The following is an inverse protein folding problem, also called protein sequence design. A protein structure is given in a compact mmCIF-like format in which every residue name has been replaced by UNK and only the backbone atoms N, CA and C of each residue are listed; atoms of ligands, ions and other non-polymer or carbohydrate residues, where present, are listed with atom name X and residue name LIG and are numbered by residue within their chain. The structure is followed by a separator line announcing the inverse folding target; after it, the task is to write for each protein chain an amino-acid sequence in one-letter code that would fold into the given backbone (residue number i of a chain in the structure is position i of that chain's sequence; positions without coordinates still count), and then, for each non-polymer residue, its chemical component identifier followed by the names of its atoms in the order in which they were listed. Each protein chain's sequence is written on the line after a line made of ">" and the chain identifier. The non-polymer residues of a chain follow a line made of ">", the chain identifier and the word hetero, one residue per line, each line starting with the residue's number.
data_IF_221321191280
#
_entry.id   IF_221321191280
#
_cell.length_a   1.000
_cell.length_b   1.000
_cell.length_c   1.000
_cell.angle_alpha   90.00
_cell.angle_beta   90.00
_cell.angle_gamma   90.00
#
_symmetry.space_group_name_H-M   'P 1'
#
loop_
_entity.id
_entity.type
_entity.pdbx_description
1 polymer ?
#
# COMPACT_ATOMS: atom_id res chain seq x y z
N UNK A 1 -27.54 30.37 -2.77
CA UNK A 1 -25.92 30.03 -1.49
C UNK A 1 -25.72 28.41 -0.87
N UNK A 2 -27.26 27.63 -0.82
CA UNK A 2 -26.99 26.51 -0.73
C UNK A 2 -26.59 25.32 -1.89
N UNK A 3 -26.46 25.88 -2.37
CA UNK A 3 -26.44 25.34 -4.41
C UNK A 3 -24.46 25.59 -4.51
N UNK A 4 -24.19 26.50 -4.16
CA UNK A 4 -22.63 27.18 -4.25
C UNK A 4 -22.00 25.95 -3.44
N UNK A 5 -22.54 25.96 -1.78
CA UNK A 5 -21.54 25.20 -0.76
C UNK A 5 -21.81 23.79 -1.51
N UNK A 6 -23.31 23.06 -2.18
CA UNK A 6 -22.90 22.02 -2.86
C UNK A 6 -22.15 21.43 -3.73
N UNK A 7 -21.82 22.71 -4.50
CA UNK A 7 -21.00 22.30 -5.62
C UNK A 7 -20.05 22.52 -5.48
N UNK A 8 -19.13 23.41 -4.40
CA UNK A 8 -17.90 23.47 -3.73
C UNK A 8 -17.60 22.02 -2.98
N UNK A 9 -18.55 21.43 -2.45
CA UNK A 9 -18.55 19.91 -1.41
C UNK A 9 -18.72 18.86 -2.40
N UNK A 10 -18.99 18.89 -3.61
CA UNK A 10 -18.98 17.53 -4.37
C UNK A 10 -17.54 17.81 -5.41
N UNK A 11 -16.85 19.07 -6.05
CA UNK A 11 -15.80 19.38 -6.31
C UNK A 11 -14.73 18.72 -5.86
N UNK A 12 -14.45 18.96 -4.35
CA UNK A 12 -13.48 18.90 -3.13
C UNK A 12 -13.95 17.08 -3.04
N UNK A 13 -14.80 16.76 -2.72
CA UNK A 13 -15.26 15.12 -2.68
C UNK A 13 -14.75 14.21 -4.03
N UNK A 14 -15.06 14.95 -5.23
CA UNK A 14 -14.67 13.97 -6.37
C UNK A 14 -12.85 13.96 -6.62
N UNK A 15 -12.25 15.14 -6.00
CA UNK A 15 -11.01 15.19 -5.85
C UNK A 15 -10.10 13.98 -4.73
N UNK A 16 -10.53 14.16 -3.94
CA UNK A 16 -10.21 13.20 -2.75
C UNK A 16 -10.57 11.57 -3.31
N UNK A 17 -11.71 12.04 -3.63
CA UNK A 17 -11.98 10.44 -3.76
C UNK A 17 -10.65 9.82 -5.36
N UNK A 18 -11.11 10.28 -5.88
CA UNK A 18 -9.64 10.27 -7.19
C UNK A 18 -8.26 9.94 -6.49
N UNK A 19 -7.57 10.96 -5.54
CA UNK A 19 -6.63 10.59 -4.86
C UNK A 19 -6.85 9.44 -3.47
N UNK A 20 -7.93 9.05 -3.06
CA UNK A 20 -7.92 7.52 -2.49
C UNK A 20 -7.83 6.78 -3.30
N UNK A 21 -8.12 6.93 -4.77
CA UNK A 21 -8.06 5.75 -5.59
C UNK A 21 -6.55 5.09 -5.54
N UNK A 22 -5.85 6.10 -5.70
CA UNK A 22 -4.37 5.79 -5.83
C UNK A 22 -3.47 5.33 -5.05
N UNK A 23 -4.27 5.93 -3.54
CA UNK A 23 -3.51 5.97 -2.30
C UNK A 23 -3.87 4.16 -1.85
N UNK A 24 -5.31 3.73 -2.24
CA UNK A 24 -5.87 2.45 -1.77
C UNK A 24 -5.02 1.67 -3.07
N UNK A 25 -4.47 1.63 -4.32
CA UNK A 25 -3.89 0.80 -4.27
C UNK A 25 -1.80 0.70 -3.82
N UNK A 26 -1.53 1.65 -3.03
CA UNK A 26 -0.60 1.74 -2.64
C UNK A 26 -0.61 1.23 -1.63
N UNK A 27 -1.91 1.18 -0.76
CA UNK A 27 -2.02 0.43 0.64
C UNK A 27 -1.89 -1.07 0.21
N UNK A 28 -2.38 -1.33 -0.55
CA UNK A 28 -2.72 -2.85 -1.05
C UNK A 28 -1.23 -3.19 -1.45
N UNK A 29 -1.02 -2.78 -2.14
CA UNK A 29 1.02 -2.84 -2.28
C UNK A 29 1.69 -3.27 -1.82
N UNK A 30 1.62 -2.12 -0.58
CA UNK A 30 2.44 -2.37 0.78
C UNK A 30 2.25 -3.31 1.58
N UNK A 31 0.75 -3.98 1.51
CA UNK A 31 0.01 -5.14 2.19
C UNK A 31 0.41 -6.65 1.84
N UNK A 32 0.16 -6.61 0.74
CA UNK A 32 0.11 -7.77 0.03
C UNK A 32 2.02 -8.45 -0.45
N UNK A 33 3.14 -6.89 -0.44
CA UNK A 33 4.33 -7.24 -0.91
C UNK A 33 5.32 -8.41 0.33
N UNK A 34 4.73 -8.10 1.46
CA UNK A 34 5.11 -9.02 2.63
C UNK A 34 4.57 -10.35 2.25
N UNK A 35 3.49 -10.84 2.20
CA UNK A 35 2.56 -11.64 1.89
C UNK A 35 3.25 -12.54 0.99
N UNK A 36 3.27 -11.89 -0.15
CA UNK A 36 4.22 -12.26 -1.09
C UNK A 36 5.47 -12.68 -1.08
N UNK A 37 6.58 -12.14 -0.34
CA UNK A 37 7.51 -12.45 -0.19
C UNK A 37 7.32 -14.02 0.83
N UNK A 38 6.69 -13.89 1.85
CA UNK A 38 6.21 -15.33 2.64
C UNK A 38 5.44 -16.25 1.68
N UNK A 39 5.01 -15.90 0.73
CA UNK A 39 4.70 -17.13 -0.18
C UNK A 39 5.67 -17.44 -0.56
N UNK A 40 6.71 -16.97 -1.12
CA UNK A 40 7.59 -17.17 -2.26
C UNK A 40 8.62 -18.11 -0.94
N UNK A 41 8.41 -17.84 0.27
CA UNK A 41 9.24 -19.21 1.48
C UNK A 41 8.92 -20.34 1.22
N UNK A 42 7.09 -20.38 1.48
CA UNK A 42 6.52 -21.23 1.87
C UNK A 42 6.76 -22.26 0.61
N UNK A 43 6.66 -21.65 -0.93
CA UNK A 43 6.56 -22.47 -1.83
C UNK A 43 8.49 -23.00 -2.62
N UNK A 44 9.03 -22.51 -1.82
CA UNK A 44 10.46 -22.58 -2.18
C UNK A 44 10.89 -23.84 -1.17
N UNK A 45 10.48 -23.68 -0.06
CA UNK A 45 10.53 -24.87 1.44
C UNK A 45 9.93 -26.34 0.99
N UNK A 46 8.71 -25.89 0.11
CA UNK A 46 7.88 -27.24 -0.38
C UNK A 46 8.77 -27.54 -1.89
N UNK A 47 9.65 -26.80 -2.27
CA UNK A 47 10.38 -27.35 -3.85
C UNK A 47 11.47 -27.98 -3.16
N UNK A 48 12.23 -27.58 -2.04
CA UNK A 48 13.43 -28.18 -1.38
C UNK A 48 13.24 -29.57 -1.18
N UNK A 49 11.95 -29.47 -0.11
CA UNK A 49 11.42 -31.11 0.71
C UNK A 49 11.19 -31.83 -0.75
N UNK A 50 10.70 -31.71 -1.17
CA UNK A 50 10.04 -32.46 -2.88
C UNK A 50 11.03 -32.70 -3.42
N UNK A 51 12.69 -32.14 -3.67
CA UNK A 51 13.75 -32.78 -4.50
C UNK A 51 14.67 -33.51 -3.31
N UNK A 52 14.16 -33.44 -2.08
CA UNK A 52 15.13 -33.88 -1.17
C UNK A 52 14.60 -35.44 -1.12
N UNK A 53 13.10 -35.48 -1.20
CA UNK A 53 12.80 -36.82 -1.02
C UNK A 53 13.00 -37.58 -2.37
N UNK A 54 13.37 -36.96 -3.81
CA UNK A 54 13.45 -37.39 -4.85
C UNK A 54 14.38 -37.95 -4.85
N UNK A 55 15.70 -37.22 -4.77
CA UNK A 55 16.83 -37.38 -5.22
C UNK A 55 17.29 -38.56 -3.88
N UNK A 56 16.59 -38.60 -2.98
CA UNK A 56 17.37 -39.82 -1.95
C UNK A 56 18.80 -39.39 -1.81
N UNK A 57 19.22 -38.42 -1.72
CA UNK A 57 20.75 -38.08 -1.25
C UNK A 57 20.81 -37.33 -0.19
N UNK A 58 22.19 -37.81 0.70
CA UNK A 58 21.68 -37.51 1.75
C UNK A 58 23.44 -35.70 1.88
N UNK A 59 23.09 -35.27 0.85
CA UNK A 59 23.42 -34.10 0.64
C UNK A 59 22.84 -33.10 0.56
N UNK A 60 23.31 -32.01 1.81
CA UNK A 60 22.47 -30.47 2.05
C UNK A 60 22.70 -29.27 1.06
N UNK A 61 23.70 -29.40 0.38
CA UNK A 61 24.04 -28.24 -0.70
C UNK A 61 22.88 -27.62 -1.37
N UNK A 62 22.11 -28.52 -1.73
CA UNK A 62 20.81 -28.14 -2.49
C UNK A 62 19.73 -27.74 -1.61
N UNK A 63 19.73 -28.35 -0.17
CA UNK A 63 18.73 -27.37 0.67
C UNK A 63 19.34 -26.26 1.36
N UNK A 64 20.72 -26.01 1.44
CA UNK A 64 21.28 -24.67 1.87
C UNK A 64 20.84 -23.53 0.77
N UNK A 65 20.96 -23.92 -0.51
CA UNK A 65 20.81 -23.33 -1.72
C UNK A 65 19.59 -22.44 -1.78
N UNK A 66 18.10 -23.63 -1.32
CA UNK A 66 17.33 -23.23 -1.87
C UNK A 66 16.48 -22.68 -0.63
N UNK A 67 17.16 -22.84 0.37
CA UNK A 67 16.36 -22.07 1.56
C UNK A 67 17.07 -20.44 1.59
N UNK A 68 18.61 -20.67 1.43
CA UNK A 68 19.14 -19.16 0.92
C UNK A 68 17.84 -18.22 -0.24
N UNK A 69 17.37 -18.94 -1.37
CA UNK A 69 16.80 -18.08 -2.19
C UNK A 69 15.53 -17.51 -2.02
N UNK A 70 14.95 -18.73 -0.96
CA UNK A 70 13.64 -18.58 -0.22
C UNK A 70 13.51 -17.39 0.51
N UNK A 71 14.17 -16.74 1.15
CA UNK A 71 14.75 -15.96 1.68
C UNK A 71 15.05 -14.52 1.40
N UNK A 72 16.30 -14.67 0.09
CA UNK A 72 16.12 -13.65 -0.68
C UNK A 72 14.58 -12.93 -1.07
N UNK A 73 13.74 -13.99 -1.48
CA UNK A 73 12.30 -13.84 -1.83
C UNK A 73 11.76 -12.58 -0.90
N UNK A 74 11.76 -13.18 0.71
CA UNK A 74 10.91 -12.53 1.67
C UNK A 74 11.87 -11.04 1.92
N UNK A 75 13.18 -11.25 1.80
CA UNK A 75 13.77 -9.89 2.07
C UNK A 75 13.48 -8.99 0.49
N UNK A 76 13.18 -9.64 -0.63
CA UNK A 76 12.31 -8.67 -1.83
C UNK A 76 11.48 -8.00 -1.49
N UNK A 77 10.47 -9.10 -0.70
CA UNK A 77 8.76 -8.61 -0.16
C UNK A 77 8.82 -7.23 0.30
N UNK A 78 9.86 -7.21 1.85
CA UNK A 78 9.87 -6.47 2.58
C UNK A 78 10.63 -4.86 2.49
N UNK A 79 11.60 -5.02 1.33
CA UNK A 79 12.67 -3.84 0.60
C UNK A 79 11.20 -2.97 -0.15
N UNK A 80 10.30 -3.92 -0.91
CA UNK A 80 9.18 -3.51 -1.50
C UNK A 80 8.28 -2.58 -0.49
N UNK A 81 7.96 -3.29 0.57
CA UNK A 81 7.13 -2.67 1.46
C UNK A 81 7.26 -2.19 2.69
N UNK A 82 8.27 -1.83 2.71
CA UNK A 82 8.90 -0.72 3.71
C UNK A 82 8.46 0.84 3.22
N UNK A 83 9.29 1.02 1.89
CA UNK A 83 9.08 2.02 1.61
C UNK A 83 8.16 2.63 1.15
N UNK A 84 6.99 1.45 0.52
CA UNK A 84 5.58 1.50 0.26
C UNK A 84 4.85 2.08 1.20
N UNK A 85 5.00 1.57 2.71
CA UNK A 85 3.75 1.44 3.56
C UNK A 85 4.24 3.00 4.52
N UNK A 86 5.55 3.48 4.00
CA UNK A 86 6.05 4.85 4.48
C UNK A 86 5.37 5.86 3.68
N UNK A 87 5.92 6.10 2.23
CA UNK A 87 4.69 6.52 1.63
C UNK A 87 3.42 6.56 1.75
N UNK A 88 2.89 5.47 2.03
CA UNK A 88 1.30 5.30 2.18
C UNK A 88 0.65 5.97 3.49
N UNK A 89 1.57 5.81 4.39
CA UNK A 89 1.12 6.62 5.24
C UNK A 89 1.29 8.32 5.70
N UNK A 90 2.47 8.87 4.96
CA UNK A 90 2.69 10.12 5.04
C UNK A 90 1.72 10.75 4.11
N UNK A 91 1.24 9.90 2.37
CA UNK A 91 0.17 10.57 2.03
C UNK A 91 -1.53 10.26 2.23
N UNK A 92 -1.60 9.06 3.02
CA UNK A 92 -3.06 9.35 3.71
C UNK A 92 -2.94 10.83 4.41
N UNK A 93 -2.08 11.11 5.66
CA UNK A 93 -2.09 11.88 6.33
C UNK A 93 -2.14 13.35 5.43
N UNK A 94 -1.37 13.41 4.50
CA UNK A 94 -1.86 14.68 3.84
C UNK A 94 -3.19 15.12 3.08
N UNK A 95 -3.42 13.94 2.98
CA UNK A 95 -4.36 14.07 1.77
C UNK A 95 -6.06 13.78 3.68
N UNK A 96 -5.80 13.69 4.43
CA UNK A 96 -6.39 14.09 5.74
C UNK A 96 -6.51 15.70 5.81
N UNK A 97 -5.41 15.76 5.98
CA UNK A 97 -4.72 17.40 6.17
C UNK A 97 -5.77 18.39 5.06
N UNK A 98 -5.36 17.89 3.84
CA UNK A 98 -5.71 18.46 2.92
C UNK A 98 -7.40 18.79 2.73
N UNK A 99 -7.91 17.28 2.86
CA UNK A 99 -9.15 17.55 3.14
C UNK A 99 -10.01 18.37 3.90
N UNK A 100 -9.27 18.56 5.33
CA UNK A 100 -9.75 19.79 6.39
C UNK A 100 -9.43 21.10 5.98
N UNK A 101 -8.39 21.48 5.40
CA UNK A 101 -8.53 22.44 4.83
C UNK A 101 -9.17 23.43 3.47
N UNK A 102 -9.65 22.09 2.84
CA UNK A 102 -10.47 22.37 1.81
C UNK A 102 -11.55 22.80 2.22
N UNK A 103 -12.05 22.02 3.74
CA UNK A 103 -13.51 22.47 3.97
C UNK A 103 -13.44 23.76 5.01
N UNK A 104 -12.34 24.15 5.59
CA UNK A 104 -12.05 24.87 6.13
C UNK A 104 -12.19 26.15 4.93
N UNK A 105 -11.41 26.44 3.82
CA UNK A 105 -11.51 27.32 2.78
C UNK A 105 -12.98 27.55 2.26
N UNK A 106 -13.74 26.19 1.85
CA UNK A 106 -15.25 26.28 1.22
C UNK A 106 -16.05 27.01 2.07
N UNK A 107 -15.85 27.13 3.67
CA UNK A 107 -16.89 27.52 4.64
C UNK A 107 -16.26 28.75 5.16
N UNK A 108 -15.09 29.73 4.48
CA UNK A 108 -14.63 30.68 4.99
C UNK A 108 -15.19 31.89 3.67
N UNK A 109 -15.49 31.13 2.10
CA UNK A 109 -15.76 31.21 1.12
C UNK A 109 -17.37 31.49 1.15
N UNK A 110 -18.06 30.62 1.38
CA UNK A 110 -19.44 30.52 2.16
C UNK A 110 -19.70 31.67 2.79
N UNK A 111 -19.32 32.15 3.84
CA UNK A 111 -19.48 32.64 4.94
C UNK A 111 -19.44 34.51 4.27
N UNK A 112 -17.98 34.66 3.45
CA UNK A 112 -17.31 35.62 3.02
C UNK A 112 -19.35 36.58 2.04
N UNK A 113 -19.53 35.34 1.05
CA UNK A 113 -20.39 35.71 0.18
C UNK A 113 -21.68 36.02 0.35
N UNK A 114 -22.13 35.46 1.87
CA UNK A 114 -23.09 35.32 2.69
C UNK A 114 -23.23 36.58 3.35
N UNK A 115 -22.18 37.09 3.66
CA UNK A 115 -21.92 38.79 4.42
C UNK A 115 -21.85 39.77 3.98
N UNK A 116 -21.83 39.70 2.05
CA UNK A 116 -22.76 40.29 1.58
C UNK A 116 -23.66 40.56 0.87
#
# INVERSE_FOLDING_TARGET
>A
KSNLRMRAEEAGRFEINRLEQYLSLLGTIATVSPILGLLGTVVGMINIFSNLLESNMGSTSPLAGGIAEALVTTAAGLIVAIPTLIFYRHFTRIIENYSLELEEEANKFIDYLIKE
#
